data_IF_206040362064
#
_entry.id   IF_206040362064
#
_cell.length_a   1.000
_cell.length_b   1.000
_cell.length_c   1.000
_cell.angle_alpha   90.00
_cell.angle_beta   90.00
_cell.angle_gamma   90.00
#
_symmetry.space_group_name_H-M   'P 1'
#
loop_
_entity.id
_entity.type
_entity.pdbx_description
1 polymer ?
#
# COMPACT_ATOMS: atom_id res chain seq x y z
N UNK A 1 0.92 -3.81 -15.64
CA UNK A 1 1.00 -2.59 -14.77
C UNK A 1 2.41 -2.46 -14.08
N UNK A 2 2.91 -1.41 -13.73
CA UNK A 2 4.34 -1.52 -12.82
C UNK A 2 3.28 -1.03 -11.45
N UNK A 3 4.06 -1.89 -10.12
CA UNK A 3 3.25 -1.37 -9.10
C UNK A 3 3.87 -0.20 -8.42
N UNK A 4 3.19 0.94 -8.10
CA UNK A 4 3.59 2.03 -7.60
C UNK A 4 3.28 2.27 -6.50
N UNK A 5 4.31 1.94 -5.38
CA UNK A 5 4.34 1.54 -4.06
C UNK A 5 4.25 2.60 -2.94
N UNK A 6 4.41 4.09 -3.56
CA UNK A 6 4.48 5.44 -3.07
C UNK A 6 2.34 5.42 -3.32
N UNK A 7 1.54 5.27 -4.26
CA UNK A 7 0.26 4.78 -4.31
C UNK A 7 -0.57 4.18 -3.54
N UNK A 8 0.10 2.48 -3.11
CA UNK A 8 -0.05 1.58 -2.65
C UNK A 8 -0.42 2.12 -1.06
N UNK A 9 0.84 2.75 -0.15
CA UNK A 9 0.95 3.48 0.86
C UNK A 9 -0.39 4.45 0.96
N UNK A 10 -0.43 5.45 0.02
CA UNK A 10 -1.36 6.48 0.49
C UNK A 10 -2.82 5.64 0.08
N UNK A 11 -3.14 4.62 -0.33
CA UNK A 11 -4.53 3.98 -0.59
C UNK A 11 -4.51 3.16 1.03
N UNK A 12 -3.34 2.59 1.24
CA UNK A 12 -3.59 2.12 3.07
C UNK A 12 -3.67 2.95 3.67
N UNK A 13 -3.74 4.06 3.62
CA UNK A 13 -3.50 5.14 4.74
C UNK A 13 -4.82 5.78 4.64
N UNK A 14 -5.40 5.93 2.86
CA UNK A 14 -6.83 6.39 3.36
C UNK A 14 -8.15 5.61 3.76
N UNK A 15 -7.70 3.96 3.38
CA UNK A 15 -8.80 3.32 3.98
C UNK A 15 -8.54 2.73 5.55
N UNK A 16 -7.43 3.19 6.08
CA UNK A 16 -6.72 3.20 7.37
C UNK A 16 -7.75 4.28 8.28
N UNK A 17 -8.00 5.55 7.65
CA UNK A 17 -8.70 6.78 7.73
C UNK A 17 -10.06 6.66 7.61
N UNK A 18 -10.58 5.80 6.88
CA UNK A 18 -12.12 5.93 6.63
C UNK A 18 -12.91 5.43 8.08
N UNK A 19 -13.88 6.00 8.19
CA UNK A 19 -14.87 6.07 9.11
C UNK A 19 -16.10 4.76 9.06
N UNK A 20 -16.27 4.34 7.77
CA UNK A 20 -17.27 3.39 6.96
C UNK A 20 -16.38 2.33 6.33
N UNK A 21 -16.78 0.84 6.73
CA UNK A 21 -16.38 -0.22 5.77
C UNK A 21 -17.21 -0.49 4.58
N UNK A 22 -18.15 0.57 3.95
CA UNK A 22 -19.07 0.23 3.07
C UNK A 22 -18.25 0.48 1.56
N UNK A 23 -18.12 -0.61 0.96
CA UNK A 23 -17.59 -0.25 -0.52
C UNK A 23 -17.96 0.87 -1.22
N UNK A 24 -16.81 1.66 -1.71
CA UNK A 24 -17.02 3.10 -2.65
C UNK A 24 -17.26 4.34 -1.87
N UNK A 25 -17.32 4.62 -0.07
CA UNK A 25 -17.13 5.22 -0.13
C UNK A 25 -16.14 5.74 0.37
N UNK A 26 -14.98 5.27 0.57
CA UNK A 26 -13.50 5.74 1.04
C UNK A 26 -13.15 6.78 -0.19
N UNK A 27 -12.31 7.84 0.00
CA UNK A 27 -11.86 8.66 -0.62
C UNK A 27 -10.48 7.96 -0.98
N UNK A 28 -10.26 8.04 -1.97
CA UNK A 28 -9.31 7.45 -2.72
C UNK A 28 -7.87 8.72 -3.38
N UNK A 29 -6.59 8.28 -3.12
CA UNK A 29 -5.77 9.48 -3.69
C UNK A 29 -5.95 9.15 -5.57
N UNK A 30 -6.18 10.69 -5.85
CA UNK A 30 -6.47 10.51 -7.37
C UNK A 30 -6.01 12.04 -7.70
N UNK A 31 -5.21 12.62 -6.76
CA UNK A 31 -4.66 13.79 -7.28
C UNK A 31 -3.45 13.81 -7.84
N UNK A 32 -2.78 12.89 -8.30
CA UNK A 32 -2.04 12.50 -9.34
C UNK A 32 -1.82 11.32 -10.29
N UNK A 33 -3.09 10.92 -10.17
CA UNK A 33 -3.28 9.31 -10.79
C UNK A 33 -4.65 9.41 -11.26
N UNK A 34 -4.73 9.07 -12.23
CA UNK A 34 -6.28 8.97 -13.41
C UNK A 34 -6.80 7.53 -12.44
N UNK A 35 -8.23 7.37 -12.26
CA UNK A 35 -9.73 6.60 -11.94
C UNK A 35 -8.77 4.93 -12.31
N UNK A 36 -8.22 4.56 -13.39
CA UNK A 36 -7.98 3.35 -13.93
C UNK A 36 -6.91 2.99 -13.05
N UNK A 37 -5.58 4.11 -12.73
CA UNK A 37 -5.06 3.48 -12.16
C UNK A 37 -4.96 3.38 -10.94
N UNK A 38 -5.16 3.86 -10.00
CA UNK A 38 -6.20 4.24 -8.68
C UNK A 38 -7.32 2.30 -8.62
N UNK A 39 -8.03 2.41 -9.66
CA UNK A 39 -8.66 0.81 -9.16
C UNK A 39 -7.84 -0.39 -9.93
N UNK A 40 -6.86 -0.30 -10.26
CA UNK A 40 -6.03 -1.52 -10.55
C UNK A 40 -4.65 -1.73 -9.58
N UNK A 41 -4.96 -0.17 -8.85
CA UNK A 41 -3.78 -0.74 -7.69
C UNK A 41 -4.55 -1.65 -6.74
N UNK A 42 -5.67 -1.13 -6.21
CA UNK A 42 -6.64 -1.47 -5.55
C UNK A 42 -7.08 -3.09 -5.85
N UNK A 43 -7.29 -3.25 -7.08
CA UNK A 43 -7.14 -4.47 -7.40
C UNK A 43 -5.99 -5.49 -7.42
N UNK A 44 -4.60 -5.08 -7.45
CA UNK A 44 -3.71 -5.96 -6.99
C UNK A 44 -3.09 -5.48 -5.54
N UNK A 45 -2.99 -4.92 -4.73
CA UNK A 45 -3.78 -5.23 -3.51
C UNK A 45 -4.11 -5.83 -2.96
N UNK A 46 -5.94 -6.51 -3.19
CA UNK A 46 -6.17 -6.98 -2.81
C UNK A 46 -6.14 -8.58 -2.83
N UNK A 47 -5.47 -8.33 -4.32
CA UNK A 47 -4.67 -10.19 -4.86
C UNK A 47 -3.24 -10.26 -3.77
N UNK A 48 -2.60 -9.58 -3.65
CA UNK A 48 -1.51 -9.06 -2.64
C UNK A 48 -2.19 -9.36 -1.12
N UNK A 49 -3.32 -9.41 -0.72
CA UNK A 49 -3.79 -9.80 0.73
C UNK A 49 -3.21 -8.35 1.34
N UNK A 50 -3.13 -7.50 1.01
CA UNK A 50 -3.19 -5.92 1.72
C UNK A 50 -4.39 -5.66 2.12
N UNK A 51 -5.38 -5.57 1.07
CA UNK A 51 -6.89 -5.13 1.56
C UNK A 51 -8.32 -5.93 1.25
N UNK A 52 -9.16 -5.70 1.96
CA UNK A 52 -10.42 -6.67 0.94
C UNK A 52 -10.81 -5.33 0.06
N UNK A 53 -11.55 -5.82 -0.91
CA UNK A 53 -11.93 -5.24 -2.01
C UNK A 53 -12.65 -5.79 -3.05
N UNK A 54 -13.75 -5.69 -3.35
CA UNK A 54 -15.10 -5.60 -4.13
C UNK A 54 -14.53 -5.39 -5.52
N UNK A 55 -14.61 -5.75 -6.29
CA UNK A 55 -15.18 -5.66 -8.06
C UNK A 55 -16.49 -4.89 -7.95
N UNK A 56 -16.69 -3.37 -8.71
CA UNK A 56 -17.86 -3.11 -9.23
C UNK A 56 -18.41 -4.18 -10.36
N UNK A 57 -19.91 -4.12 -10.37
CA UNK A 57 -20.58 -4.67 -11.53
C UNK A 57 -20.50 -3.64 -13.05
N UNK A 58 -19.94 -3.73 -14.29
CA UNK A 58 -19.92 -3.28 -15.47
C UNK A 58 -19.71 -4.38 -15.94
N UNK A 59 -20.04 -4.31 -17.40
CA UNK A 59 -19.67 -4.99 -18.96
C UNK A 59 -18.43 -4.22 -19.37
N UNK A 60 -17.65 -3.65 -18.79
CA UNK A 60 -16.17 -3.31 -19.23
C UNK A 60 -14.96 -4.11 -18.56
N UNK A 61 -14.11 -4.39 -18.96
CA UNK A 61 -12.58 -4.52 -18.58
C UNK A 61 -11.97 -3.93 -17.45
N UNK A 62 -12.88 -2.57 -17.20
CA UNK A 62 -11.81 -1.64 -16.79
C UNK A 62 -12.77 -1.44 -15.56
N UNK A 63 -13.89 -2.60 -15.25
CA UNK A 63 -14.35 -2.62 -13.86
C UNK A 63 -13.67 -1.76 -12.69
N UNK A 64 -14.64 -0.80 -11.95
CA UNK A 64 -14.29 -0.14 -11.02
C UNK A 64 -13.49 -1.13 -9.45
N UNK A 65 -12.47 -1.07 -8.92
CA UNK A 65 -12.32 -1.60 -7.70
C UNK A 65 -12.76 -1.16 -6.45
N UNK A 66 -13.30 -1.43 -5.57
CA UNK A 66 -13.99 -0.69 -3.91
C UNK A 66 -12.86 -1.31 -2.84
N UNK A 67 -12.42 -0.81 -2.22
CA UNK A 67 -11.42 -1.40 -0.91
C UNK A 67 -12.81 -1.06 0.04
N UNK A 68 -12.69 -1.25 0.74
CA UNK A 68 -13.38 -1.73 2.02
C UNK A 68 -12.74 -1.63 3.64
N UNK A 69 -11.44 -2.44 3.28
CA UNK A 69 -11.02 -2.82 4.86
C UNK A 69 -9.39 -3.56 4.41
N UNK A 70 -8.21 -2.77 5.46
CA UNK A 70 -7.02 -3.86 5.54
C UNK A 70 -7.19 -5.04 5.55
N UNK A 71 -6.67 -6.02 5.39
CA UNK A 71 -6.32 -6.87 6.05
C UNK A 71 -5.55 -6.87 7.12
N UNK A 72 -5.00 -8.01 7.90
CA UNK A 72 -3.87 -7.79 9.29
C UNK A 72 -2.40 -7.95 8.59
N UNK A 73 -2.22 -8.73 7.33
CA UNK A 73 -1.09 -8.53 6.94
C UNK A 73 -0.98 -6.81 5.78
N UNK A 74 -2.12 -6.18 5.66
CA UNK A 74 -2.35 -4.62 5.10
C UNK A 74 -1.73 -3.52 6.75
N UNK A 75 -2.34 -3.92 7.82
CA UNK A 75 -2.09 -3.41 9.05
C UNK A 75 -0.31 -3.53 9.12
N UNK A 76 0.02 -4.43 8.94
CA UNK A 76 1.45 -4.95 9.90
C UNK A 76 2.31 -4.31 8.76
N UNK A 77 2.15 -3.90 7.43
CA UNK A 77 3.09 -3.60 6.41
C UNK A 77 2.68 -2.24 6.58
N UNK A 78 1.23 -1.46 6.67
CA UNK A 78 1.25 -0.18 6.72
C UNK A 78 1.48 0.74 8.20
N UNK A 79 1.89 -0.56 9.16
CA UNK A 79 2.46 0.04 10.28
C UNK A 79 4.02 0.68 10.44
N UNK A 80 4.91 -0.65 9.33
CA UNK A 80 6.08 -0.97 9.44
C UNK A 80 6.41 0.40 8.31
N UNK A 81 5.36 1.14 7.49
CA UNK A 81 6.06 2.18 6.72
C UNK A 81 4.86 3.55 6.87
N UNK A 82 4.61 3.64 8.15
CA UNK A 82 3.73 4.46 8.03
C UNK A 82 4.75 6.28 8.41
N UNK A 83 5.76 6.11 9.04
CA UNK A 83 6.47 6.99 9.43
C UNK A 83 7.39 7.47 7.98
N UNK A 84 7.06 8.53 7.39
CA UNK A 84 8.11 9.66 6.56
C UNK A 84 9.49 9.30 6.51
N UNK A 85 9.70 9.46 7.46
CA UNK A 85 11.58 9.19 7.74
C UNK A 85 11.77 7.66 6.94
N UNK A 86 11.36 6.82 7.70
CA UNK A 86 11.50 5.20 7.30
C UNK A 86 11.28 4.76 5.83
N UNK A 87 9.97 5.31 5.92
CA UNK A 87 9.72 5.46 4.07
C UNK A 87 10.74 5.61 3.42
N UNK A 88 11.01 7.32 3.58
CA UNK A 88 12.25 8.07 2.71
C UNK A 88 13.32 6.89 2.52
N UNK A 89 13.99 6.21 3.85
CA UNK A 89 15.02 5.26 4.08
C UNK A 89 14.90 3.96 3.16
N UNK A 90 13.55 3.23 2.97
CA UNK A 90 13.14 2.19 2.35
C UNK A 90 13.16 2.64 1.18
N UNK A 91 12.93 3.71 0.37
CA UNK A 91 12.99 4.15 -1.19
C UNK A 91 14.08 4.16 -1.61
N UNK A 92 15.05 5.25 -0.53
CA UNK A 92 16.47 5.64 -0.84
C UNK A 92 17.38 4.10 -0.78
N UNK A 93 17.26 2.94 0.17
CA UNK A 93 18.25 1.96 -0.17
C UNK A 93 17.49 0.93 -1.41
N UNK A 94 16.41 0.97 -1.76
CA UNK A 94 15.68 0.23 -2.65
C UNK A 94 16.51 1.12 -3.50
N UNK A 95 16.40 2.26 -3.80
CA UNK A 95 17.40 2.84 -5.28
C UNK A 95 18.48 2.71 -5.22
N UNK A 96 19.38 2.85 -4.39
CA UNK A 96 20.61 2.07 -4.21
C UNK A 96 21.24 0.86 -4.66
N UNK A 97 19.89 -0.05 -3.68
CA UNK A 97 19.93 -1.20 -4.67
C UNK A 97 19.99 -1.64 -5.92
N UNK A 98 20.02 -0.89 -7.00
CA UNK A 98 19.41 -1.19 -8.25
C UNK A 98 18.39 -2.00 -8.54
N UNK A 99 17.72 -2.77 -7.55
CA UNK A 99 16.37 -3.64 -7.71
C UNK A 99 15.69 -3.12 -7.38
N UNK A 100 14.13 -3.45 -8.11
CA UNK A 100 12.78 -3.55 -7.55
C UNK A 100 12.85 -4.25 -6.70
N UNK A 101 12.18 -4.00 -5.41
CA UNK A 101 11.99 -4.86 -4.13
C UNK A 101 11.03 -5.92 -4.40
N UNK A 102 10.69 -7.09 -3.92
CA UNK A 102 9.27 -7.60 -4.21
C UNK A 102 8.35 -7.09 -2.88
N UNK A 103 6.88 -7.08 -2.61
CA UNK A 103 6.45 -6.81 -1.44
C UNK A 103 7.14 -6.89 -0.08
N UNK A 104 7.43 -8.60 -0.18
CA UNK A 104 7.38 -8.75 1.39
C UNK A 104 9.12 -7.64 1.54
N UNK A 105 10.30 -8.09 0.38
CA UNK A 105 11.39 -7.15 0.55
C UNK A 105 11.61 -5.74 0.68
N UNK A 106 10.12 -4.91 0.52
CA UNK A 106 10.32 -3.97 1.17
C UNK A 106 9.86 -4.05 2.65
N UNK A 107 9.04 -4.98 2.84
CA UNK A 107 8.18 -4.64 4.32
C UNK A 107 9.46 -5.00 5.53
N UNK A 108 10.26 -6.04 4.90
CA UNK A 108 11.08 -6.65 5.55
C UNK A 108 12.22 -5.26 5.76
N UNK A 109 12.52 -4.61 5.00
CA UNK A 109 13.27 -3.22 4.58
C UNK A 109 13.23 -2.33 6.01
N UNK A 110 11.59 -2.61 5.82
CA UNK A 110 11.12 -1.24 6.93
C UNK A 110 10.64 -1.35 7.71
N UNK A 111 10.80 -3.28 8.62
CA UNK A 111 10.93 -3.22 9.36
C UNK A 111 12.77 -3.25 10.40
N UNK A 112 13.52 -3.58 9.56
CA UNK A 112 14.62 -3.25 9.91
C UNK A 112 14.95 -1.71 9.83
N UNK A 113 14.46 -0.81 9.28
CA UNK A 113 14.04 0.40 9.12
C UNK A 113 14.09 0.95 10.77
N UNK A 114 12.83 0.26 11.00
CA UNK A 114 12.14 0.34 11.92
C UNK A 114 12.54 0.07 13.44
N UNK A 115 13.17 -1.64 13.44
CA UNK A 115 14.20 -1.77 14.77
C UNK A 115 15.91 -1.21 14.91
N UNK A 116 15.81 -0.67 13.83
CA UNK A 116 17.35 0.16 13.77
C UNK A 116 17.21 1.63 14.62
N UNK A 117 15.73 2.43 14.29
CA UNK A 117 14.93 3.54 15.06
C UNK A 117 14.79 2.99 16.18
N UNK A 118 14.03 1.70 16.60
CA UNK A 118 13.85 1.57 17.89
C UNK A 118 15.26 0.85 18.91
N UNK A 119 16.50 0.82 18.29
CA UNK A 119 17.47 0.41 19.19
C UNK A 119 17.34 -1.06 18.95
N UNK A 120 15.93 -1.78 18.47
CA UNK A 120 16.39 -3.52 18.47
C UNK A 120 17.05 -3.97 17.98
N UNK A 121 18.14 -3.48 17.18
CA UNK A 121 19.24 -4.63 16.75
C UNK A 121 20.57 -3.75 17.05
N UNK A 122 20.93 -4.41 18.09
CA UNK A 122 22.54 -3.75 18.99
C UNK A 122 22.78 -5.25 19.49
N UNK A 123 23.88 -5.73 18.83
CA UNK A 123 24.82 -6.53 19.49
C UNK A 123 25.22 -7.75 18.29
#
# INVERSE_FOLDING_TARGET
MKRDMDLVRKILIAIENSVDDEPGTIDLPHDDYNDVTVFQHVRLMHEGNLIHAVEGRGFDKSAPWYPHSLTWHGHDFLDAVRDDAIWARVRMREKESGYTLPLEGLYQLAIFELNNKLGLIGG
#
